data_IF_787069824894
#
_entry.id   IF_787069824894
#
_cell.length_a   1.000
_cell.length_b   1.000
_cell.length_c   1.000
_cell.angle_alpha   90.00
_cell.angle_beta   90.00
_cell.angle_gamma   90.00
#
_symmetry.space_group_name_H-M   'P 1'
#
loop_
_entity.id
_entity.type
_entity.pdbx_description
1 polymer ?
#
# COMPACT_ATOMS: atom_id res chain seq x y z
N UNK A 1 -21.35 -0.07 13.32
CA UNK A 1 -20.00 -0.39 12.62
C UNK A 1 -19.18 0.74 13.10
N UNK A 2 -17.85 -0.25 13.70
CA UNK A 2 -16.97 -0.16 14.93
C UNK A 2 -15.60 -0.44 14.41
N UNK A 3 -15.62 1.19 13.58
CA UNK A 3 -13.58 0.91 13.57
C UNK A 3 -13.17 -0.42 13.26
N UNK A 4 -13.63 -0.70 12.55
CA UNK A 4 -12.55 -1.96 11.66
C UNK A 4 -11.18 -2.01 11.38
N UNK A 5 -10.26 -2.82 11.62
CA UNK A 5 -8.76 -2.53 11.89
C UNK A 5 -8.27 -1.55 10.14
N UNK A 6 -7.16 -0.84 10.55
CA UNK A 6 -6.63 0.27 9.95
C UNK A 6 -5.67 -0.01 9.92
N UNK A 7 -4.70 0.04 8.23
CA UNK A 7 -2.82 -0.22 8.08
C UNK A 7 -3.05 0.82 6.70
N UNK A 8 -1.99 1.63 7.14
CA UNK A 8 -1.15 2.43 5.56
C UNK A 8 0.37 2.36 5.81
N UNK A 9 0.40 1.71 4.56
CA UNK A 9 1.97 1.43 3.72
C UNK A 9 2.18 2.52 2.59
N UNK A 10 3.39 2.79 3.15
CA UNK A 10 4.54 3.45 1.77
C UNK A 10 4.71 2.34 0.99
N UNK A 11 4.59 2.66 -0.13
CA UNK A 11 4.97 1.86 -1.33
C UNK A 11 6.62 2.66 -1.85
N UNK A 12 7.71 1.70 -2.16
CA UNK A 12 8.79 1.82 -2.49
C UNK A 12 9.32 0.84 -3.57
N UNK A 13 9.01 1.49 -4.80
CA UNK A 13 8.93 0.89 -5.98
C UNK A 13 10.27 0.19 -6.51
N UNK A 14 11.56 1.33 -6.28
CA UNK A 14 13.20 0.98 -6.71
C UNK A 14 13.39 -0.05 -5.88
N UNK A 15 12.86 -0.55 -4.81
CA UNK A 15 13.11 -1.39 -3.70
C UNK A 15 12.49 -2.72 -3.95
N UNK A 16 10.92 -2.53 -4.49
CA UNK A 16 10.33 -3.69 -4.65
C UNK A 16 9.97 -3.79 -2.97
N UNK A 17 9.33 -2.97 -1.61
CA UNK A 17 9.62 -2.49 -0.68
C UNK A 17 8.30 -2.30 -0.23
N UNK A 18 7.56 -2.07 0.64
CA UNK A 18 7.06 -1.45 1.67
C UNK A 18 7.09 -1.12 3.05
N UNK A 19 7.10 0.19 3.66
CA UNK A 19 7.05 0.81 4.54
C UNK A 19 5.49 0.86 5.32
N UNK A 20 5.78 0.43 6.64
CA UNK A 20 4.30 0.72 7.23
C UNK A 20 4.33 2.19 8.20
N UNK A 21 3.48 3.34 7.77
CA UNK A 21 3.50 4.80 8.32
C UNK A 21 2.87 4.71 10.06
N UNK A 22 1.52 3.66 9.60
CA UNK A 22 0.43 3.90 10.39
C UNK A 22 -0.36 2.43 10.74
N UNK A 23 -0.67 2.08 11.68
CA UNK A 23 -1.64 0.68 11.79
C UNK A 23 -2.61 1.34 13.04
N UNK A 24 -4.01 0.17 13.04
CA UNK A 24 -5.11 0.73 14.17
C UNK A 24 -5.62 -0.84 14.66
N UNK A 25 -5.38 -1.79 15.16
CA UNK A 25 -6.02 -2.53 15.63
C UNK A 25 -6.06 -3.50 14.72
N UNK A 26 -4.74 -4.01 13.68
CA UNK A 26 -4.30 -5.27 12.79
C UNK A 26 -4.04 -5.98 13.35
N UNK A 27 -4.79 -6.91 13.59
CA UNK A 27 -3.79 -8.36 14.07
C UNK A 27 -3.16 -8.86 13.12
N UNK A 28 -1.38 -9.89 13.66
CA UNK A 28 -0.94 -9.91 13.04
C UNK A 28 -1.16 -11.08 11.79
N UNK A 29 -2.55 -11.59 11.89
CA UNK A 29 -3.26 -12.27 10.62
C UNK A 29 -3.35 -11.14 9.21
N UNK A 30 -4.54 -10.36 9.63
CA UNK A 30 -4.50 -9.17 9.02
C UNK A 30 -3.73 -8.23 8.49
N UNK A 31 -2.35 -7.93 9.05
CA UNK A 31 -1.20 -7.73 8.77
C UNK A 31 -0.28 -7.81 7.56
N UNK A 32 -0.65 -10.07 7.65
CA UNK A 32 -0.02 -10.69 6.65
C UNK A 32 -0.88 -10.70 5.20
N UNK A 33 -1.97 -10.98 5.71
CA UNK A 33 -3.22 -10.78 4.67
C UNK A 33 -2.78 -9.45 3.45
N UNK A 34 -2.89 -8.20 4.00
CA UNK A 34 -2.67 -7.10 3.75
C UNK A 34 -1.33 -6.98 2.59
N UNK A 35 -0.33 -7.54 3.32
CA UNK A 35 1.06 -7.43 2.74
C UNK A 35 0.82 -8.16 1.82
N UNK A 36 0.17 -9.43 1.62
CA UNK A 36 0.14 -10.10 0.30
C UNK A 36 -0.19 -9.54 -0.41
N UNK A 37 -1.61 -9.08 -0.47
CA UNK A 37 -2.14 -8.73 -1.56
C UNK A 37 -1.42 -6.93 -1.90
N UNK A 38 -0.73 -6.64 -0.94
CA UNK A 38 -0.14 -5.42 -1.60
C UNK A 38 1.28 -6.56 -2.18
N UNK A 39 1.80 -7.17 -2.21
CA UNK A 39 2.87 -7.52 -2.97
C UNK A 39 2.46 -8.81 -4.37
N UNK A 40 1.55 -9.25 -4.27
CA UNK A 40 0.63 -9.80 -5.15
C UNK A 40 0.61 -8.88 -6.20
N UNK A 41 -0.31 -7.74 -6.02
CA UNK A 41 -0.59 -6.67 -6.83
C UNK A 41 0.31 -5.40 -6.94
N UNK A 42 1.74 -5.24 -6.60
CA UNK A 42 2.66 -4.30 -6.30
C UNK A 42 2.44 -3.52 -7.67
N UNK A 43 3.29 -4.06 -8.54
CA UNK A 43 3.01 -3.46 -10.29
C UNK A 43 1.99 -2.78 -10.29
N UNK A 44 0.92 -3.37 -10.16
CA UNK A 44 -0.26 -3.25 -10.61
C UNK A 44 -0.60 -1.45 -10.19
N UNK A 45 -0.41 -1.59 -8.79
CA UNK A 45 -1.39 -0.72 -8.02
C UNK A 45 0.13 0.63 -8.01
N UNK A 46 1.29 0.13 -7.84
CA UNK A 46 2.23 1.30 -9.27
C UNK A 46 2.29 1.89 -10.01
N UNK A 47 1.59 1.02 -10.95
CA UNK A 47 1.11 1.95 -12.42
C UNK A 47 0.07 2.50 -12.55
N UNK A 48 -0.75 2.27 -11.15
CA UNK A 48 -2.49 3.02 -11.26
C UNK A 48 -2.29 4.29 -10.68
N UNK A 49 -1.77 3.98 -9.75
CA UNK A 49 -0.79 5.30 -8.90
C UNK A 49 -0.17 6.63 -10.17
N UNK A 50 0.56 5.75 -10.81
CA UNK A 50 1.47 6.96 -11.31
C UNK A 50 0.59 7.23 -12.76
N UNK A 51 -0.15 6.46 -13.20
CA UNK A 51 -1.22 7.04 -14.06
C UNK A 51 -2.03 7.99 -13.67
N UNK A 52 -2.65 7.63 -12.67
CA UNK A 52 -3.42 8.58 -11.66
C UNK A 52 -2.84 10.37 -11.21
N UNK A 53 -1.20 9.98 -10.62
CA UNK A 53 -1.22 10.85 -10.12
C UNK A 53 0.47 11.51 -10.83
N UNK A 54 0.85 10.85 -11.55
CA UNK A 54 2.36 10.77 -12.11
C UNK A 54 2.38 11.69 -13.32
N UNK A 55 0.95 11.68 -13.85
CA UNK A 55 0.79 12.20 -15.52
C UNK A 55 1.22 14.01 -15.57
N UNK A 56 1.00 14.68 -14.08
CA UNK A 56 0.82 16.41 -14.82
C UNK A 56 1.67 16.69 -13.51
N UNK A 57 2.83 16.13 -12.90
CA UNK A 57 3.56 17.47 -12.01
C UNK A 57 5.22 17.68 -12.76
N UNK A 58 5.06 17.37 -14.20
CA UNK A 58 6.35 17.65 -15.00
C UNK A 58 6.18 18.54 -16.04
N UNK A 59 5.71 19.89 -15.86
CA UNK A 59 5.98 20.60 -17.13
C UNK A 59 6.14 21.67 -15.99
#
# INVERSE_FOLDING_TARGET
MKGDAECKYWLHPDRFDIAEEFEYNCTPRLRREVRQIIFEHFDQIVAAWRDHFGGDRAK
#
